data_IF_324417128260
#
_entry.id   IF_324417128260
#
_cell.length_a   1.000
_cell.length_b   1.000
_cell.length_c   1.000
_cell.angle_alpha   90.00
_cell.angle_beta   90.00
_cell.angle_gamma   90.00
#
_symmetry.space_group_name_H-M   'P 1'
#
loop_
_entity.id
_entity.type
_entity.pdbx_description
1 polymer ?
#
# COMPACT_ATOMS: atom_id res chain seq x y z
N UNK A 1 18.98 -5.57 10.81
CA UNK A 1 17.94 -4.96 12.02
C UNK A 1 16.43 -5.08 10.70
N UNK A 2 15.46 -5.02 11.16
CA UNK A 2 14.20 -5.30 10.38
C UNK A 2 14.00 -4.06 9.05
N UNK A 3 13.95 -4.32 7.97
CA UNK A 3 14.16 -4.10 7.04
C UNK A 3 12.21 -3.73 6.58
N UNK A 4 11.49 -2.55 6.46
CA UNK A 4 10.33 -1.95 6.52
C UNK A 4 10.19 -0.87 7.67
N UNK A 5 8.58 -0.43 6.73
CA UNK A 5 8.35 0.79 7.28
C UNK A 5 7.50 0.71 8.98
N UNK A 6 8.19 1.46 9.61
CA UNK A 6 7.66 1.75 10.84
C UNK A 6 6.31 2.61 10.87
N UNK A 7 5.45 2.32 11.28
CA UNK A 7 4.16 3.30 11.94
C UNK A 7 3.84 3.41 12.99
N UNK A 8 3.83 4.89 13.13
CA UNK A 8 3.31 5.59 14.56
C UNK A 8 2.27 5.99 14.22
N UNK A 9 1.42 5.75 15.55
CA UNK A 9 0.14 6.84 15.79
C UNK A 9 0.48 7.79 16.58
N UNK A 10 -0.17 9.13 16.30
CA UNK A 10 0.43 10.22 17.14
C UNK A 10 -1.19 10.53 17.57
N UNK A 11 -1.32 11.05 18.91
CA UNK A 11 -2.64 12.37 18.98
C UNK A 11 -2.52 13.48 17.83
N UNK A 12 -3.62 13.66 17.98
CA UNK A 12 -3.79 15.17 16.68
C UNK A 12 -3.85 16.68 17.64
N UNK A 13 -3.93 16.19 19.12
CA UNK A 13 -3.58 17.55 20.15
C UNK A 13 -2.11 17.32 20.87
N UNK A 14 -1.56 17.01 19.68
CA UNK A 14 0.23 16.25 20.21
C UNK A 14 0.29 15.10 21.52
N UNK A 15 1.11 15.28 22.00
CA UNK A 15 1.57 14.17 22.77
C UNK A 15 2.80 12.65 22.45
N UNK A 16 2.87 12.24 23.19
CA UNK A 16 3.81 11.06 22.74
C UNK A 16 2.75 10.07 21.75
N UNK A 17 3.49 9.06 20.92
CA UNK A 17 2.80 8.33 20.26
C UNK A 17 2.11 7.25 20.85
N UNK A 18 0.67 6.64 20.88
CA UNK A 18 -0.38 5.81 21.26
C UNK A 18 -0.01 4.29 20.63
N UNK A 19 0.81 4.21 19.44
CA UNK A 19 0.78 2.89 19.02
C UNK A 19 2.26 3.36 17.95
N UNK A 20 3.10 2.18 18.11
CA UNK A 20 4.47 1.75 16.82
C UNK A 20 4.62 0.28 16.82
N UNK A 21 4.56 0.26 15.22
CA UNK A 21 5.21 -1.27 15.02
C UNK A 21 5.63 -1.19 13.76
N UNK A 22 6.08 -2.04 12.84
CA UNK A 22 6.58 -2.68 12.13
C UNK A 22 6.04 -3.30 11.21
N UNK A 23 5.55 -2.85 10.32
CA UNK A 23 5.59 -3.71 8.68
C UNK A 23 6.58 -3.75 7.79
N UNK A 24 6.58 -5.28 7.52
CA UNK A 24 7.91 -5.82 7.32
C UNK A 24 7.96 -6.00 5.00
N UNK A 25 7.67 -4.99 5.14
CA UNK A 25 7.07 -4.30 3.36
C UNK A 25 8.34 -3.21 3.10
N UNK A 26 9.20 -3.40 1.95
CA UNK A 26 9.84 -2.69 1.29
C UNK A 26 9.63 -1.62 0.55
N UNK A 27 8.33 -1.75 -0.11
CA UNK A 27 7.82 -0.97 -0.99
C UNK A 27 6.11 -0.40 -0.43
N UNK A 28 6.13 1.15 0.17
CA UNK A 28 4.60 1.14 0.53
C UNK A 28 4.27 2.19 -0.34
N UNK A 29 3.23 2.13 -1.39
CA UNK A 29 2.58 3.48 -1.96
C UNK A 29 1.50 3.87 -1.18
N UNK A 30 0.68 4.45 -1.51
CA UNK A 30 -0.43 5.11 -0.73
C UNK A 30 -0.74 4.60 0.55
N UNK A 31 -1.56 5.22 1.62
CA UNK A 31 -1.36 4.38 2.52
C UNK A 31 -2.65 5.48 3.52
N UNK A 32 -3.74 4.73 3.96
CA UNK A 32 -4.66 5.57 4.14
C UNK A 32 -5.70 4.68 5.03
N UNK A 33 -5.92 5.45 6.05
CA UNK A 33 -7.33 4.47 6.93
C UNK A 33 -8.29 4.42 6.36
N UNK A 34 -8.49 2.75 7.18
CA UNK A 34 -9.99 2.07 7.20
C UNK A 34 -11.15 3.73 7.51
N UNK A 35 -12.17 3.68 7.38
CA UNK A 35 -13.45 4.37 7.73
C UNK A 35 -14.03 4.21 9.42
N UNK A 36 -13.26 2.30 9.42
CA UNK A 36 -13.56 1.72 11.06
C UNK A 36 -12.46 2.33 12.19
N UNK A 37 -11.60 3.36 11.96
CA UNK A 37 -10.20 3.79 12.64
C UNK A 37 -9.83 2.63 12.54
N UNK A 38 -9.70 0.99 12.34
CA UNK A 38 -9.41 0.00 12.99
C UNK A 38 -8.30 -0.80 12.53
N UNK A 39 -7.84 -0.25 11.11
CA UNK A 39 -6.92 -0.83 10.17
C UNK A 39 -6.26 0.75 9.09
N UNK A 40 -5.15 0.19 8.36
CA UNK A 40 -4.89 1.15 7.39
C UNK A 40 -4.31 0.35 6.07
N UNK A 41 -5.14 0.82 5.38
CA UNK A 41 -4.59 0.20 3.67
C UNK A 41 -3.94 0.80 3.16
N UNK A 42 -2.89 0.10 2.72
CA UNK A 42 -2.11 0.41 1.24
C UNK A 42 -1.79 -0.31 0.04
N UNK A 43 -0.67 0.28 -0.64
CA UNK A 43 -0.56 -0.51 -2.02
C UNK A 43 0.83 -0.83 -1.55
N UNK A 44 1.33 -2.18 -1.65
CA UNK A 44 2.87 -2.63 -1.83
C UNK A 44 2.72 -3.84 -2.82
N UNK A 45 3.67 -3.92 -3.05
CA UNK A 45 4.14 -5.22 -3.99
C UNK A 45 4.07 -6.90 -3.44
N UNK A 46 3.28 -7.94 -3.67
CA UNK A 46 4.84 -8.77 -3.68
C UNK A 46 5.81 -9.54 -3.95
N UNK A 47 6.58 -10.37 -3.25
CA UNK A 47 7.48 -10.34 -3.29
C UNK A 47 8.19 -11.28 -4.36
N UNK A 48 6.73 -12.08 -4.65
CA UNK A 48 6.82 -13.07 -5.64
C UNK A 48 6.87 -12.09 -7.10
N UNK A 49 5.93 -11.07 -7.09
CA UNK A 49 5.53 -11.19 -9.00
C UNK A 49 6.14 -9.48 -9.16
N UNK A 50 6.21 -9.01 -8.00
CA UNK A 50 6.58 -6.93 -8.12
C UNK A 50 5.39 -6.13 -8.88
N UNK A 51 3.94 -6.62 -9.00
CA UNK A 51 2.45 -6.26 -8.77
C UNK A 51 1.99 -5.85 -7.18
N UNK A 52 1.52 -4.38 -7.52
CA UNK A 52 0.83 -3.80 -6.20
C UNK A 52 -0.31 -4.69 -5.70
N UNK A 53 -0.29 -5.30 -4.31
CA UNK A 53 -1.56 -5.33 -4.41
C UNK A 53 -2.18 -4.37 -3.45
N UNK A 54 -2.96 -4.54 -2.42
CA UNK A 54 -4.18 -3.53 -1.62
C UNK A 54 -3.75 -4.94 -0.16
N UNK A 55 -3.31 -3.91 0.69
CA UNK A 55 -2.56 -4.72 1.68
C UNK A 55 -3.55 -4.01 3.04
N UNK A 56 -4.05 -4.33 3.84
CA UNK A 56 -4.77 -4.04 5.04
C UNK A 56 -4.04 -4.39 6.23
N UNK A 57 -3.35 -3.46 6.97
CA UNK A 57 -2.58 -3.43 8.78
C UNK A 57 -3.29 -3.35 9.79
N UNK A 58 -4.25 -3.97 10.63
CA UNK A 58 -4.77 -3.70 11.83
C UNK A 58 -3.42 -2.72 12.70
N UNK A 59 -3.94 -1.60 12.95
CA UNK A 59 -3.27 -1.14 14.32
C UNK A 59 -2.84 -1.41 15.51
N UNK A 60 -3.22 -2.68 15.53
CA UNK A 60 -2.78 -3.35 17.22
C UNK A 60 -1.60 -3.82 16.80
N UNK A 61 -1.09 -3.96 15.27
CA UNK A 61 0.23 -4.51 15.08
C UNK A 61 0.61 -5.90 14.27
N UNK A 62 -0.85 -6.57 14.40
CA UNK A 62 -0.97 -7.52 14.21
C UNK A 62 -0.66 -7.98 12.81
N UNK A 63 0.40 -9.01 11.83
CA UNK A 63 0.48 -8.94 10.37
C UNK A 63 -0.93 -8.55 9.59
N UNK A 64 -0.15 -7.72 8.10
CA UNK A 64 -0.87 -7.07 7.36
C UNK A 64 -1.63 -8.29 6.63
N UNK A 65 -2.52 -8.47 5.70
CA UNK A 65 -3.27 -9.22 5.12
C UNK A 65 -3.21 -8.57 3.76
N UNK A 66 -3.12 -9.30 2.56
CA UNK A 66 -4.05 -8.93 1.51
C UNK A 66 -5.30 -8.81 1.55
N UNK A 67 -5.73 -7.96 0.50
CA UNK A 67 -7.75 -7.51 0.52
C UNK A 67 -7.53 -7.12 -0.54
N UNK A 68 -7.05 -7.46 -1.87
CA UNK A 68 -7.29 -7.13 -3.08
C UNK A 68 -5.97 -7.37 -4.21
N UNK A 69 -6.16 -8.41 -5.36
CA UNK A 69 -5.51 -8.58 -6.54
C UNK A 69 -5.82 -7.88 -7.64
N UNK A 70 -5.53 -6.98 -8.49
CA UNK A 70 -5.73 -6.69 -9.59
C UNK A 70 -4.60 -6.99 -10.89
N UNK A 71 -3.97 -7.77 -10.02
CA UNK A 71 -2.82 -8.19 -11.45
C UNK A 71 -3.63 -8.97 -12.69
N UNK A 72 -3.53 -8.37 -13.75
CA UNK A 72 -2.09 -7.73 -13.99
C UNK A 72 -1.79 -7.02 -14.46
N UNK A 73 -3.17 -5.64 -13.93
CA UNK A 73 -3.36 -4.55 -14.07
C UNK A 73 -2.28 -3.56 -12.62
N UNK A 74 -1.64 -2.46 -12.64
CA UNK A 74 -0.61 -2.02 -11.52
C UNK A 74 -2.17 -0.54 -11.36
N UNK A 75 -1.99 -0.86 -9.46
CA UNK A 75 -2.90 -0.27 -8.92
C UNK A 75 -1.97 1.50 -8.72
N UNK A 76 -3.06 2.44 -9.82
CA UNK A 76 -2.41 3.86 -9.60
C UNK A 76 -2.85 4.62 -8.18
N UNK A 77 -4.45 4.60 -7.96
CA UNK A 77 -4.90 5.27 -7.10
C UNK A 77 -5.57 4.46 -6.33
N UNK A 78 -6.35 4.96 -4.71
CA UNK A 78 -7.54 4.17 -4.12
C UNK A 78 -8.24 4.97 -3.75
N UNK A 79 -9.07 4.48 -3.10
CA UNK A 79 -9.93 5.58 -2.19
C UNK A 79 -11.43 4.65 -1.66
N UNK A 80 -11.58 4.65 -0.19
CA UNK A 80 -13.13 4.16 0.27
C UNK A 80 -13.72 5.11 0.22
N UNK A 81 -15.36 4.69 0.03
CA UNK A 81 -16.26 5.31 0.14
C UNK A 81 -16.28 5.92 1.60
N UNK A 82 -17.15 7.11 2.14
CA UNK A 82 -17.49 7.93 3.17
C UNK A 82 -17.87 6.48 4.34
N UNK A 83 -18.92 5.65 3.95
CA UNK A 83 -19.39 4.91 4.43
C UNK A 83 -18.46 3.36 4.63
N UNK A 84 -17.44 3.55 3.98
CA UNK A 84 -17.10 2.06 3.95
C UNK A 84 -16.67 0.83 3.52
N UNK A 85 -18.67 0.74 2.47
CA UNK A 85 -19.22 0.21 1.49
C UNK A 85 -18.85 -0.72 0.62
N UNK A 86 -17.83 0.73 -0.04
CA UNK A 86 -17.17 0.97 -1.44
C UNK A 86 -15.93 0.99 -1.60
N UNK A 87 -15.39 0.80 -2.36
CA UNK A 87 -13.52 0.91 -2.74
C UNK A 87 -13.32 1.33 -3.99
N UNK A 88 -13.37 2.81 -4.55
CA UNK A 88 -12.79 3.44 -5.84
C UNK A 88 -11.49 2.63 -5.50
N UNK A 89 -11.08 1.98 -7.36
CA UNK A 89 -9.35 1.77 -7.56
C UNK A 89 -9.16 2.25 -9.07
N UNK A 90 -8.01 2.96 -9.11
CA UNK A 90 -7.72 3.29 -10.58
C UNK A 90 -6.57 1.90 -11.05
N UNK A 91 -6.95 1.49 -11.73
CA UNK A 91 -6.23 0.74 -12.91
C UNK A 91 -5.16 1.41 -13.96
N UNK A 92 -3.95 0.68 -13.57
CA UNK A 92 -3.17 1.07 -15.38
C UNK A 92 -2.25 0.50 -15.50
N UNK A 93 -1.87 -0.08 -17.06
CA UNK A 93 -0.57 -1.02 -17.66
C UNK A 93 0.52 0.14 -17.34
N UNK A 94 2.04 -0.59 -17.16
CA UNK A 94 3.07 -0.28 -16.90
C UNK A 94 3.42 -0.46 -18.48
N UNK A 95 3.18 -0.04 -19.71
CA UNK A 95 4.22 -0.21 -20.71
C UNK A 95 5.54 0.64 -20.49
N UNK A 96 6.27 -0.62 -20.55
CA UNK A 96 7.89 0.07 -21.04
C UNK A 96 8.15 -0.35 -22.37
N UNK A 97 7.91 0.23 -22.93
CA UNK A 97 8.02 0.58 -24.34
C UNK A 97 9.68 1.35 -24.47
N UNK A 98 10.70 0.34 -24.02
CA UNK A 98 12.16 1.03 -24.18
C UNK A 98 12.50 0.85 -25.44
N UNK A 99 12.23 1.49 -26.28
CA UNK A 99 12.44 1.05 -27.46
C UNK A 99 13.99 1.71 -28.21
N UNK A 100 14.87 0.08 -28.28
CA UNK A 100 16.25 0.57 -27.82
C UNK A 100 16.56 0.59 -29.39
N UNK A 101 16.96 1.72 -29.78
CA UNK A 101 18.08 2.57 -31.48
C UNK A 101 18.84 1.96 -30.75
N UNK A 102 19.69 1.06 -31.46
CA UNK A 102 21.15 0.56 -32.09
C UNK A 102 21.36 1.29 -33.50
N UNK A 103 21.81 2.17 -33.18
CA UNK A 103 22.70 2.12 -34.18
C UNK A 103 24.01 1.17 -34.89
N UNK A 104 23.67 0.74 -36.45
CA UNK A 104 24.30 0.17 -36.81
C UNK A 104 25.26 0.82 -37.15
N UNK A 105 26.80 0.58 -37.22
CA UNK A 105 27.84 1.61 -37.70
C UNK A 105 28.00 0.88 -39.24
#
# INVERSE_FOLDING_TARGET
>A
GATGYRIVLLPITGGDPVKRFTVPIADMGRLVWMPDGRSLVFSAPKVENSVAYLWRQPVDGSPATVIADFSPEGIRDFAYSPDGKQLAVSLGHFTKDALLISEEK
#
